data_IF_645401969111
#
_entry.id   IF_645401969111
#
_cell.length_a   1.000
_cell.length_b   1.000
_cell.length_c   1.000
_cell.angle_alpha   90.00
_cell.angle_beta   90.00
_cell.angle_gamma   90.00
#
_symmetry.space_group_name_H-M   'P 1'
#
loop_
_entity.id
_entity.type
_entity.pdbx_description
1 polymer ?
#
# COMPACT_ATOMS: atom_id res chain seq x y z
N UNK A 1 -12.40 -7.17 -14.37
CA UNK A 1 -11.60 -6.60 -12.92
C UNK A 1 -12.88 -6.39 -12.22
N UNK A 2 -12.76 -6.68 -11.04
CA UNK A 2 -13.61 -7.15 -9.83
C UNK A 2 -12.95 -5.44 -8.89
N UNK A 3 -13.97 -4.49 -8.83
CA UNK A 3 -13.44 -3.58 -7.79
C UNK A 3 -14.49 -3.44 -6.12
N UNK A 4 -13.54 -3.48 -5.42
CA UNK A 4 -13.94 -4.17 -3.71
C UNK A 4 -13.57 -2.94 -2.95
N UNK A 5 -14.73 -2.36 -2.04
CA UNK A 5 -14.44 -0.93 -1.34
C UNK A 5 -14.10 -2.25 0.35
N UNK A 6 -12.78 -0.86 0.78
CA UNK A 6 -12.48 -1.15 2.23
C UNK A 6 -13.20 -0.09 3.00
N UNK A 7 -12.98 -0.19 4.14
CA UNK A 7 -12.79 0.46 5.01
C UNK A 7 -12.69 2.24 5.11
N UNK A 8 -11.76 2.36 4.27
CA UNK A 8 -11.50 3.69 3.35
C UNK A 8 -11.74 3.92 1.94
N UNK A 9 -13.08 4.84 1.76
CA UNK A 9 -13.30 5.12 0.25
C UNK A 9 -12.82 4.82 -0.98
N UNK A 10 -11.61 5.79 -0.54
CA UNK A 10 -10.58 5.96 -1.97
C UNK A 10 -9.61 4.65 -2.15
N UNK A 11 -9.47 3.79 -1.31
CA UNK A 11 -8.50 2.67 -1.10
C UNK A 11 -9.76 1.02 -1.34
N UNK A 12 -8.97 0.64 -2.64
CA UNK A 12 -9.92 -0.34 -3.24
C UNK A 12 -8.97 -1.50 -3.25
N UNK A 13 -9.83 -2.79 -3.21
CA UNK A 13 -9.42 -4.08 -3.49
C UNK A 13 -9.63 -4.27 -4.93
N UNK A 14 -8.73 -4.93 -5.94
CA UNK A 14 -8.88 -5.37 -7.15
C UNK A 14 -8.58 -6.59 -7.70
N UNK A 15 -9.69 -7.18 -7.76
CA UNK A 15 -9.39 -8.53 -8.19
C UNK A 15 -9.58 -8.82 -9.88
N UNK A 16 -8.04 -9.45 -10.39
CA UNK A 16 -7.89 -9.33 -12.08
C UNK A 16 -9.05 -10.60 -12.58
N UNK A 17 -9.40 -10.28 -13.66
CA UNK A 17 -10.27 -11.95 -14.43
C UNK A 17 -8.89 -12.69 -14.31
N UNK A 18 -8.92 -14.03 -13.78
CA UNK A 18 -7.86 -15.27 -14.03
C UNK A 18 -7.98 -16.14 -15.34
N UNK A 19 -7.28 -16.38 -16.39
CA UNK A 19 -7.40 -16.97 -17.37
C UNK A 19 -6.65 -18.39 -16.82
N UNK A 20 -7.17 -19.33 -16.59
CA UNK A 20 -6.39 -20.62 -16.13
C UNK A 20 -6.91 -21.90 -17.21
N UNK A 21 -5.90 -22.46 -17.34
CA UNK A 21 -5.47 -23.88 -18.60
C UNK A 21 -4.59 -24.43 -18.12
N UNK A 22 -4.18 -25.48 -18.98
CA UNK A 22 -3.32 -26.97 -18.38
C UNK A 22 -1.81 -26.19 -18.59
N UNK A 23 -1.63 -25.12 -18.83
CA UNK A 23 -0.32 -24.20 -19.20
C UNK A 23 0.23 -23.79 -17.58
N UNK A 24 -1.15 -23.25 -16.76
CA UNK A 24 -0.98 -22.54 -16.05
C UNK A 24 -1.95 -21.36 -15.86
N UNK A 25 -1.93 -20.23 -15.77
CA UNK A 25 -2.38 -19.15 -15.67
C UNK A 25 -1.80 -17.98 -16.44
N UNK A 26 -2.96 -17.09 -16.49
CA UNK A 26 -3.07 -15.66 -17.85
C UNK A 26 -3.48 -14.51 -16.72
N UNK A 27 -2.83 -13.41 -16.52
CA UNK A 27 -3.62 -12.79 -16.05
C UNK A 27 -3.15 -11.31 -16.79
N UNK A 28 -4.11 -10.42 -17.06
CA UNK A 28 -3.61 -8.43 -17.00
C UNK A 28 -3.64 -7.70 -15.52
N UNK A 29 -2.11 -7.92 -15.32
CA UNK A 29 -1.96 -7.39 -14.16
C UNK A 29 -2.24 -5.68 -13.89
N UNK A 30 -1.87 -5.28 -15.30
CA UNK A 30 -2.32 -3.51 -15.32
C UNK A 30 -2.52 -3.80 -16.67
N UNK A 31 -3.62 -2.93 -16.83
CA UNK A 31 -4.24 -2.41 -18.57
C UNK A 31 -4.37 -0.82 -18.01
N UNK A 32 -4.34 -0.08 -18.89
CA UNK A 32 -3.83 1.50 -18.57
C UNK A 32 -5.76 1.79 -18.80
N UNK A 33 -6.25 1.10 -20.04
CA UNK A 33 -7.83 1.68 -20.35
C UNK A 33 -8.67 1.29 -19.23
N UNK A 34 -8.48 -0.19 -19.38
CA UNK A 34 -9.11 -1.02 -18.28
C UNK A 34 -9.35 -0.94 -16.81
N UNK A 35 -8.19 -0.15 -16.52
CA UNK A 35 -8.21 0.83 -15.07
C UNK A 35 -8.74 1.93 -15.09
N UNK A 36 -8.78 2.79 -15.93
CA UNK A 36 -9.21 4.02 -16.00
C UNK A 36 -10.48 3.80 -16.46
N UNK A 37 -11.55 3.10 -16.67
CA UNK A 37 -13.17 2.56 -16.64
C UNK A 37 -13.32 2.09 -15.41
N UNK A 38 -12.53 1.59 -14.51
CA UNK A 38 -12.43 1.51 -13.32
C UNK A 38 -12.70 2.47 -11.69
N UNK A 39 -11.99 3.96 -12.95
CA UNK A 39 -11.53 5.31 -11.53
C UNK A 39 -10.43 5.39 -11.50
N UNK A 40 -9.36 4.47 -12.40
CA UNK A 40 -7.87 4.53 -11.94
C UNK A 40 -7.40 4.91 -13.06
N UNK A 41 -7.36 6.43 -13.18
CA UNK A 41 -6.42 7.14 -14.37
C UNK A 41 -5.54 7.27 -14.27
N UNK A 42 -4.66 7.21 -13.01
CA UNK A 42 -3.23 7.50 -13.10
C UNK A 42 -2.22 6.46 -13.76
N UNK A 43 -1.19 7.59 -14.36
CA UNK A 43 -0.33 7.35 -15.01
C UNK A 43 0.92 6.30 -14.01
N UNK A 44 1.63 5.30 -13.96
CA UNK A 44 2.25 4.71 -13.30
C UNK A 44 3.89 4.54 -14.33
N UNK A 45 4.72 4.68 -13.41
CA UNK A 45 6.24 5.53 -14.33
C UNK A 45 6.98 4.89 -13.46
N UNK A 46 6.92 3.77 -12.51
CA UNK A 46 8.27 3.34 -11.83
C UNK A 46 7.31 1.82 -11.60
N UNK A 47 8.29 0.95 -11.38
CA UNK A 47 7.99 -0.42 -11.30
C UNK A 47 8.89 -0.84 -9.85
N UNK A 48 8.68 -1.25 -8.84
CA UNK A 48 9.54 -1.99 -7.67
C UNK A 48 8.81 -3.04 -7.32
N UNK A 49 10.10 -4.07 -7.51
CA UNK A 49 10.18 -5.73 -6.56
C UNK A 49 11.01 -5.82 -6.00
N UNK A 50 10.03 -6.47 -4.31
CA UNK A 50 10.77 -6.57 -3.11
C UNK A 50 10.98 -8.16 -2.97
N UNK A 51 11.34 -8.60 -1.73
CA UNK A 51 11.42 -9.91 -1.27
C UNK A 51 11.63 -9.75 0.01
N UNK A 52 10.72 -10.33 0.96
CA UNK A 52 10.54 -10.08 2.38
C UNK A 52 10.56 -11.67 2.48
N UNK A 53 11.05 -12.29 3.50
CA UNK A 53 10.65 -13.19 4.85
C UNK A 53 9.60 -13.05 5.59
N UNK A 54 9.04 -14.28 6.63
CA UNK A 54 8.27 -13.95 7.28
C UNK A 54 8.28 -12.86 8.25
N UNK A 55 6.88 -12.40 8.70
CA UNK A 55 7.58 -11.53 10.13
C UNK A 55 8.21 -10.28 9.68
N UNK A 56 8.73 -10.25 8.25
CA UNK A 56 8.92 -8.50 7.90
C UNK A 56 8.43 -7.35 7.69
N UNK A 57 7.92 -6.78 8.60
CA UNK A 57 7.04 -5.18 8.19
C UNK A 57 7.90 -4.35 7.42
N UNK A 58 7.12 -3.58 6.89
CA UNK A 58 7.62 -2.30 5.93
C UNK A 58 7.00 -0.98 6.10
N UNK A 59 7.08 -0.40 6.26
CA UNK A 59 6.01 1.00 6.44
C UNK A 59 6.35 1.22 8.06
N UNK A 60 5.85 2.58 8.13
CA UNK A 60 4.27 3.21 7.56
C UNK A 60 5.14 4.40 6.40
N UNK A 61 5.18 4.31 5.01
CA UNK A 61 5.88 5.04 4.12
C UNK A 61 5.01 5.92 3.41
N UNK A 62 5.46 7.27 3.33
CA UNK A 62 4.75 7.97 2.55
C UNK A 62 6.11 8.78 1.52
N UNK A 63 5.66 10.08 0.10
CA UNK A 63 7.04 10.79 0.28
C UNK A 63 6.01 12.14 0.16
N UNK A 64 6.74 13.53 0.38
CA UNK A 64 6.30 14.41 -0.30
C UNK A 64 7.51 15.70 -0.57
N UNK A 65 7.36 16.20 -1.58
CA UNK A 65 6.29 16.93 -2.53
C UNK A 65 5.87 15.86 -3.29
N UNK A 66 6.39 14.74 -4.06
CA UNK A 66 6.18 13.59 -5.08
C UNK A 66 5.28 12.91 -4.77
N UNK A 67 4.35 12.87 -3.49
CA UNK A 67 3.29 11.68 -3.19
C UNK A 67 2.79 10.88 -4.55
N UNK A 68 2.92 9.47 -4.35
CA UNK A 68 2.57 8.05 -5.24
C UNK A 68 1.55 7.63 -4.75
N UNK A 69 0.62 7.71 -5.68
CA UNK A 69 -0.18 6.92 -6.40
C UNK A 69 0.36 5.62 -6.26
N UNK A 70 -0.27 4.26 -5.05
CA UNK A 70 0.50 2.86 -5.64
C UNK A 70 -0.40 1.81 -6.05
N UNK A 71 -0.13 0.95 -6.52
CA UNK A 71 -0.78 -0.37 -7.43
C UNK A 71 0.11 -1.55 -6.77
N UNK A 72 -0.22 -2.38 -5.46
CA UNK A 72 0.47 -3.38 -5.07
C UNK A 72 0.03 -4.34 -5.42
N UNK A 73 0.49 -5.44 -5.45
CA UNK A 73 0.44 -7.06 -5.63
C UNK A 73 1.39 -7.94 -4.81
N UNK A 74 1.10 -9.30 -4.98
CA UNK A 74 1.54 -10.38 -4.10
C UNK A 74 1.51 -11.44 -5.65
N UNK A 75 2.71 -11.78 -5.94
CA UNK A 75 3.57 -12.68 -6.95
C UNK A 75 4.02 -14.47 -6.04
N UNK A 76 4.62 -13.98 -5.00
CA UNK A 76 4.81 -15.34 -4.29
C UNK A 76 4.78 -14.71 -2.68
N UNK A 77 3.84 -16.42 -1.95
CA UNK A 77 3.47 -15.65 -0.87
C UNK A 77 2.06 -14.97 -0.86
N UNK A 78 2.02 -14.66 0.85
CA UNK A 78 0.78 -13.88 1.50
C UNK A 78 1.20 -12.69 2.18
N UNK A 79 1.09 -11.37 2.26
CA UNK A 79 1.01 -10.03 2.93
C UNK A 79 -0.14 -9.84 3.36
N UNK A 80 0.02 -8.62 4.65
CA UNK A 80 -1.04 -8.41 5.19
C UNK A 80 -0.52 -6.71 4.47
N UNK A 81 -1.71 -5.96 3.78
CA UNK A 81 -1.01 -4.97 3.44
C UNK A 81 -1.84 -3.72 3.65
N UNK A 82 -1.58 -2.63 4.27
CA UNK A 82 -2.24 -1.88 4.63
C UNK A 82 -1.61 0.04 4.40
N UNK A 83 -2.72 0.22 3.83
CA UNK A 83 -3.08 1.72 3.88
C UNK A 83 -3.69 2.82 4.59
N UNK A 84 -2.92 3.89 5.28
CA UNK A 84 -3.41 4.65 6.29
C UNK A 84 -3.49 6.11 5.71
N UNK A 85 -5.06 6.70 6.02
CA UNK A 85 -5.07 7.84 5.56
C UNK A 85 -4.06 9.04 6.58
N UNK A 86 -3.30 10.02 6.27
CA UNK A 86 -2.48 10.76 6.58
C UNK A 86 -2.59 12.27 6.08
N UNK A 87 -3.98 12.51 5.41
CA UNK A 87 -4.49 13.70 4.67
C UNK A 87 -5.09 14.56 5.65
N UNK A 88 -4.50 15.58 5.88
CA UNK A 88 -4.66 16.59 6.82
C UNK A 88 -6.40 17.35 6.47
N UNK A 89 -7.25 17.39 7.52
CA UNK A 89 -8.81 17.46 7.07
C UNK A 89 -9.41 16.32 6.10
N UNK A 90 -8.89 15.34 6.67
CA UNK A 90 -9.81 14.23 5.96
C UNK A 90 -10.70 13.74 6.85
N UNK A 91 -12.06 13.58 6.63
CA UNK A 91 -12.91 12.86 7.54
C UNK A 91 -12.39 11.43 8.17
N UNK A 92 -11.57 10.78 7.32
CA UNK A 92 -11.04 9.23 7.71
C UNK A 92 -9.19 9.30 8.13
N UNK A 93 -9.24 10.65 8.91
CA UNK A 93 -7.51 11.18 8.56
C UNK A 93 -6.86 9.91 10.58
N UNK A 94 -6.40 9.46 10.36
CA UNK A 94 -5.95 8.80 11.15
C UNK A 94 -6.31 7.03 10.88
N UNK A 95 -7.15 7.15 9.79
CA UNK A 95 -7.81 5.84 9.86
C UNK A 95 -6.90 4.71 8.95
N UNK A 96 -7.42 3.36 9.00
CA UNK A 96 -6.69 2.91 7.82
C UNK A 96 -7.59 1.25 7.19
N UNK A 97 -7.48 0.77 6.61
CA UNK A 97 -7.44 -0.36 5.74
C UNK A 97 -6.87 -0.88 5.51
N UNK A 98 -6.93 -2.93 5.46
CA UNK A 98 -5.62 -3.62 5.43
C UNK A 98 -6.57 -5.15 4.47
N UNK A 99 -6.01 -5.28 3.79
CA UNK A 99 -6.19 -6.09 3.00
C UNK A 99 -5.10 -7.29 2.66
N UNK A 100 -5.56 -8.27 2.91
CA UNK A 100 -4.36 -9.54 2.74
C UNK A 100 -4.57 -9.63 1.04
N UNK A 101 -2.74 -9.80 0.71
CA UNK A 101 -2.41 -9.87 -0.48
C UNK A 101 -1.79 -10.91 -0.84
N UNK A 102 -1.96 -12.13 -2.03
CA UNK A 102 -1.66 -12.95 -2.14
C UNK A 102 -1.42 -13.57 -3.82
N UNK A 103 -0.39 -14.89 -3.53
CA UNK A 103 -0.12 -15.26 -5.08
C UNK A 103 -1.27 -16.35 -5.71
N UNK A 104 -2.32 -16.66 -4.15
CA UNK A 104 -3.37 -17.27 -4.59
C UNK A 104 -4.48 -16.79 -5.24
N UNK A 105 -4.35 -15.25 -4.11
CA UNK A 105 -6.20 -14.49 -4.94
C UNK A 105 -5.69 -14.02 -5.71
N UNK A 106 -4.19 -13.47 -6.11
CA UNK A 106 -3.83 -12.56 -7.69
C UNK A 106 -4.57 -11.44 -7.42
N UNK A 107 -5.39 -10.50 -6.22
CA UNK A 107 -5.90 -9.85 -5.71
C UNK A 107 -4.73 -8.53 -5.85
N UNK A 108 -4.72 -7.11 -5.37
CA UNK A 108 -4.41 -5.93 -5.65
C UNK A 108 -4.81 -4.70 -4.76
N UNK A 109 -3.82 -3.96 -3.80
CA UNK A 109 -4.24 -2.82 -3.48
C UNK A 109 -4.31 -1.52 -4.27
N UNK A 110 -4.99 -0.91 -4.37
CA UNK A 110 -4.85 0.70 -4.96
C UNK A 110 -5.34 1.30 -4.10
N UNK A 111 -3.53 2.24 -3.93
CA UNK A 111 -3.66 3.56 -2.89
C UNK A 111 -3.36 4.71 -3.61
N UNK A 112 -4.28 5.91 -3.34
CA UNK A 112 -3.87 6.49 -3.98
C UNK A 112 -2.99 7.76 -3.07
N UNK A 113 -2.55 9.34 -3.84
CA UNK A 113 -1.64 9.91 -3.44
C UNK A 113 -2.26 10.75 -1.92
N UNK A 114 -1.44 11.28 -0.75
CA UNK A 114 -2.08 11.21 0.56
C UNK A 114 -2.01 9.95 1.59
N UNK A 115 -1.81 8.70 0.97
CA UNK A 115 -1.95 7.98 2.22
C UNK A 115 -0.38 7.07 2.60
N UNK A 116 -0.27 6.84 3.66
CA UNK A 116 0.69 6.03 3.96
C UNK A 116 0.58 4.62 3.96
N UNK A 117 1.80 3.77 3.22
CA UNK A 117 1.65 2.63 3.19
C UNK A 117 2.60 1.76 4.00
N UNK A 118 2.25 0.49 4.27
CA UNK A 118 3.01 -0.60 4.71
C UNK A 118 2.20 -1.87 4.80
N UNK A 119 3.16 -3.26 5.33
CA UNK A 119 2.88 -4.10 5.03
C UNK A 119 3.43 -5.04 5.87
N UNK A 120 3.18 -6.19 6.01
CA UNK A 120 3.19 -7.68 7.02
C UNK A 120 3.60 -8.75 6.26
N UNK A 121 4.75 -9.14 6.06
CA UNK A 121 5.09 -10.47 5.51
C UNK A 121 4.49 -11.65 6.19
N UNK A 122 3.44 -12.49 5.71
CA UNK A 122 3.03 -13.15 6.21
C UNK A 122 3.03 -15.26 6.17
N UNK A 123 3.72 -15.14 4.59
CA UNK A 123 5.03 -16.23 5.07
C UNK A 123 6.32 -16.26 4.92
N UNK A 124 6.80 -17.85 4.39
CA UNK A 124 7.78 -17.57 4.95
C UNK A 124 8.88 -16.95 3.57
N UNK A 125 8.29 -16.88 2.38
CA UNK A 125 8.91 -15.77 0.89
C UNK A 125 7.59 -15.10 0.47
N UNK A 126 8.11 -13.90 0.48
CA UNK A 126 7.13 -12.92 0.29
C UNK A 126 7.41 -12.09 -1.24
N UNK A 127 7.44 -12.04 -2.66
CA UNK A 127 7.89 -11.26 -3.55
C UNK A 127 6.44 -10.20 -3.69
N UNK A 128 6.84 -9.09 -3.45
CA UNK A 128 6.13 -7.94 -3.65
C UNK A 128 6.21 -6.80 -4.64
N UNK A 129 5.17 -6.80 -5.82
CA UNK A 129 5.29 -5.74 -6.65
C UNK A 129 4.55 -4.55 -6.01
N UNK A 130 5.56 -3.32 -7.11
CA UNK A 130 3.88 -1.95 -7.06
C UNK A 130 4.38 -1.20 -8.00
N UNK A 131 3.31 -0.88 -8.51
CA UNK A 131 3.54 0.32 -9.50
C UNK A 131 3.09 1.31 -8.86
N UNK A 132 3.87 2.94 -9.19
CA UNK A 132 3.99 3.78 -8.37
C UNK A 132 3.60 4.91 -9.67
N UNK A 133 3.15 6.20 -9.53
CA UNK A 133 2.50 7.01 -10.21
C UNK A 133 3.59 8.25 -10.53
N UNK A 134 4.57 8.28 -9.92
CA UNK A 134 5.98 8.80 -9.46
C UNK A 134 7.25 8.43 -9.42
N UNK A 135 8.45 8.81 -9.61
CA UNK A 135 9.64 8.56 -9.18
C UNK A 135 9.41 8.14 -7.81
N UNK A 136 10.49 7.33 -6.90
CA UNK A 136 10.86 7.81 -5.62
C UNK A 136 12.34 8.82 -5.35
N UNK A 137 11.83 9.30 -4.92
CA UNK A 137 12.79 10.78 -3.66
C UNK A 137 13.12 10.14 -2.76
N UNK A 138 14.26 10.02 -2.27
CA UNK A 138 14.91 9.69 -1.25
C UNK A 138 14.55 10.98 -0.07
N UNK A 139 14.82 12.15 -0.60
CA UNK A 139 14.54 12.98 0.24
C UNK A 139 13.37 13.32 0.64
N UNK A 140 11.64 12.94 -0.40
CA UNK A 140 10.77 13.40 0.34
C UNK A 140 10.12 11.99 0.70
N UNK A 141 11.16 11.03 0.88
CA UNK A 141 10.26 9.83 1.64
C UNK A 141 10.90 10.30 3.19
N UNK A 142 9.37 10.28 3.49
CA UNK A 142 8.77 9.93 4.72
C UNK A 142 8.50 8.30 5.74
N UNK A 143 8.39 8.75 6.78
CA UNK A 143 8.22 7.64 7.40
C UNK A 143 7.18 7.07 9.17
N UNK A 144 6.21 7.12 9.23
CA UNK A 144 5.24 7.03 10.51
C UNK A 144 5.29 5.22 11.20
N UNK A 145 5.91 5.57 12.41
CA UNK A 145 5.57 4.43 13.54
C UNK A 145 4.55 3.65 12.92
N UNK A 146 4.97 2.17 12.40
CA UNK A 146 4.13 0.97 12.27
C UNK A 146 3.55 0.78 13.42
N UNK A 147 3.60 1.12 14.80
CA UNK A 147 2.94 0.71 16.09
C UNK A 147 2.27 1.88 16.32
N UNK A 148 2.09 2.89 15.93
CA UNK A 148 1.85 4.12 16.68
C UNK A 148 0.02 3.52 17.07
N UNK A 149 0.26 3.94 18.76
CA UNK A 149 -0.90 3.53 19.26
C UNK A 149 -2.44 4.45 18.61
N UNK A 150 -2.26 5.66 18.36
CA UNK A 150 -3.36 6.55 17.53
C UNK A 150 -3.65 5.67 16.39
N UNK A 151 -3.26 5.41 15.38
CA UNK A 151 -3.73 4.45 14.23
C UNK A 151 -4.26 3.50 14.88
N UNK A 152 -3.04 2.74 15.34
CA UNK A 152 -3.78 1.32 16.19
C UNK A 152 -4.41 0.44 15.01
N UNK A 153 -3.01 0.00 14.21
CA UNK A 153 -3.20 -0.90 12.98
C UNK A 153 -3.03 -2.66 13.87
N UNK A 154 -4.08 -3.23 13.39
CA UNK A 154 -4.60 -4.95 14.01
C UNK A 154 -2.88 -5.54 12.75
N UNK A 155 -1.68 -5.59 13.52
CA UNK A 155 -0.85 -6.18 12.50
C UNK A 155 -0.76 -7.79 13.09
N UNK A 156 -1.39 -8.19 13.98
CA UNK A 156 -1.68 -9.28 14.74
C UNK A 156 0.03 -10.17 14.66
N UNK A 157 1.04 -9.85 15.27
CA UNK A 157 2.10 -9.55 15.52
C UNK A 157 2.62 -9.34 16.45
N UNK A 158 3.49 -9.91 17.40
CA UNK A 158 4.05 -9.48 18.38
C UNK A 158 4.99 -9.10 18.12
N UNK A 159 6.19 -9.51 17.61
CA UNK A 159 8.17 -9.14 17.60
C UNK A 159 8.04 -9.21 15.68
N UNK A 160 8.03 -8.11 14.92
CA UNK A 160 8.03 -7.98 13.41
C UNK A 160 9.12 -7.45 13.20
N UNK A 161 10.08 -8.52 12.03
CA UNK A 161 10.98 -7.58 11.52
C UNK A 161 11.45 -6.41 11.21
N UNK A 162 11.79 -5.22 11.60
CA UNK A 162 11.59 -4.31 10.98
C UNK A 162 12.83 -3.36 10.69
N UNK A 163 12.89 -2.07 9.88
CA UNK A 163 14.30 -1.48 9.59
C UNK A 163 14.58 -0.50 10.35
N UNK A 164 15.72 0.26 10.44
CA UNK A 164 16.43 1.00 11.98
C UNK A 164 15.14 2.48 11.46
N UNK A 165 15.15 2.41 9.93
CA UNK A 165 14.74 3.53 10.51
C UNK A 165 12.92 3.09 10.40
N UNK A 166 12.51 2.35 9.94
CA UNK A 166 10.95 2.37 10.59
C UNK A 166 10.88 2.05 12.12
N UNK A 167 11.60 1.42 12.64
CA UNK A 167 11.45 1.46 14.36
C UNK A 167 11.94 2.91 14.83
N UNK A 168 12.51 3.51 14.36
CA UNK A 168 12.81 5.12 14.97
C UNK A 168 11.82 6.12 14.14
N UNK A 169 10.69 5.77 13.31
CA UNK A 169 9.97 6.54 12.81
C UNK A 169 8.91 7.22 13.81
N UNK A 170 8.51 8.77 13.63
CA UNK A 170 8.21 9.58 14.79
C UNK A 170 5.85 8.71 14.67
N UNK A 171 5.60 9.10 15.70
CA UNK A 171 4.00 8.85 15.83
C UNK A 171 3.66 10.05 15.02
N UNK A 172 2.26 9.40 13.85
CA UNK A 172 1.86 10.49 13.16
C UNK A 172 0.90 11.59 14.01
N UNK A 173 1.04 11.56 15.07
CA UNK A 173 0.78 13.19 16.38
C UNK A 173 2.14 13.75 16.18
N UNK A 174 3.38 13.57 16.51
CA UNK A 174 4.63 14.45 16.42
C UNK A 174 5.21 14.50 15.05
N UNK A 175 4.54 14.21 13.53
CA UNK A 175 4.86 14.79 12.34
C UNK A 175 4.43 15.95 12.41
N UNK A 176 5.35 17.00 11.59
CA UNK A 176 4.68 18.14 11.52
C UNK A 176 3.98 18.81 10.51
N UNK A 177 2.68 18.84 10.17
CA UNK A 177 2.12 19.37 9.97
C UNK A 177 2.29 19.41 7.87
N UNK A 178 3.44 20.43 8.10
CA UNK A 178 3.73 20.41 6.74
C UNK A 178 4.04 19.23 5.70
N UNK A 179 4.54 18.08 6.67
CA UNK A 179 5.12 16.99 6.04
C UNK A 179 3.97 16.04 6.29
N UNK A 180 2.74 16.79 6.03
CA UNK A 180 1.50 16.01 5.57
C UNK A 180 0.82 16.59 4.40
N UNK A 181 -0.03 15.27 3.65
CA UNK A 181 -0.63 15.77 2.79
C UNK A 181 -1.75 16.54 3.03
N UNK A 182 -2.72 16.94 2.46
CA UNK A 182 -4.00 17.79 2.55
C UNK A 182 -5.27 17.11 1.74
N UNK A 183 -5.81 17.25 2.81
CA UNK A 183 -7.18 16.60 2.33
C UNK A 183 -7.55 17.43 1.08
N UNK A 184 -8.12 17.30 -0.12
CA UNK A 184 -8.59 17.95 -1.06
C UNK A 184 -9.63 18.58 -0.94
N UNK A 185 -9.99 19.73 -0.60
CA UNK A 185 -11.48 20.49 -0.28
C UNK A 185 -11.88 20.48 -1.90
N UNK A 186 -13.40 19.59 -2.11
CA UNK A 186 -13.81 19.75 -3.63
C UNK A 186 -14.77 20.75 -3.32
#
# INVERSE_FOLDING_TARGET
MQKIATSLPEVWELRPHIFRDARGFFIESYNQARFAACGIADVFVQDNHSFSVKGTLRGLHYQLPHAQTKLCRVVEGEALDVAVDIRTGSPTFGKWAAVVLSARMQNQLYIPRGFAHGFLALTERVQFLYKCSDFYDAADEHAIFWSDPEIGIAWNIAAPVVSEKDARAPTLAKLPRELLPVYPTT
#
